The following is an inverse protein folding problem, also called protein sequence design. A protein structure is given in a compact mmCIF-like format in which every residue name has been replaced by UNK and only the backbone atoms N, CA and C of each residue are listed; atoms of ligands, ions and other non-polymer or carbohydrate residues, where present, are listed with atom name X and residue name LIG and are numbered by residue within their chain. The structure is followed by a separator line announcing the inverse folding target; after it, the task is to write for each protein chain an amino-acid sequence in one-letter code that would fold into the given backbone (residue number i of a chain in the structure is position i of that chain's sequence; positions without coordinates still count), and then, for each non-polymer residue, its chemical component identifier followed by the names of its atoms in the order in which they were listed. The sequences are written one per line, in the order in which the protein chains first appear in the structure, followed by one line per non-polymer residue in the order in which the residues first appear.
data_IF_563177748648
#
_entry.id   IF_563177748648
#
_cell.length_a   1.000
_cell.length_b   1.000
_cell.length_c   1.000
_cell.angle_alpha   90.00
_cell.angle_beta   90.00
_cell.angle_gamma   90.00
#
_symmetry.space_group_name_H-M   'P 1'
#
loop_
_entity.id
_entity.type
_entity.pdbx_description
1 polymer ?
#
# COMPACT_ATOMS: atom_id res chain seq x y z
N UNK A 1 -2.74 20.56 2.15
CA UNK A 1 -2.21 19.58 2.97
C UNK A 1 -1.87 18.17 2.32
N UNK A 2 -1.28 18.02 2.21
CA UNK A 2 -1.11 16.17 1.85
C UNK A 2 -1.77 15.01 2.93
N UNK A 3 -2.31 14.15 2.30
CA UNK A 3 -2.79 13.32 3.55
C UNK A 3 -1.91 12.23 3.94
N UNK A 4 -1.89 12.17 5.01
CA UNK A 4 -0.96 11.71 5.76
C UNK A 4 -1.26 10.12 6.47
N UNK A 5 -2.38 9.65 5.82
CA UNK A 5 -3.64 8.47 6.25
C UNK A 5 -2.97 7.28 5.59
N UNK A 6 -2.66 6.26 6.39
CA UNK A 6 -2.17 5.10 5.44
C UNK A 6 -3.29 3.39 5.62
N UNK A 7 -3.72 3.28 4.19
CA UNK A 7 -4.49 1.83 4.54
C UNK A 7 -4.24 1.04 4.31
N UNK A 8 -3.89 0.17 5.08
CA UNK A 8 -3.08 -1.22 5.25
C UNK A 8 -3.95 -2.27 5.09
N UNK A 9 -3.46 -3.53 4.43
CA UNK A 9 -4.46 -4.54 3.90
C UNK A 9 -3.43 -5.91 4.02
N UNK A 10 -3.55 -6.45 5.21
CA UNK A 10 -2.87 -7.61 5.68
C UNK A 10 -3.66 -8.35 6.11
N UNK A 11 -3.44 -9.71 6.16
CA UNK A 11 -4.44 -11.08 6.14
C UNK A 11 -3.86 -11.97 7.96
N UNK A 12 -2.63 -11.47 7.97
CA UNK A 12 -1.78 -11.93 9.37
C UNK A 12 -2.21 -10.99 10.28
N UNK A 13 -2.72 -11.33 11.11
CA UNK A 13 -2.67 -10.38 12.30
C UNK A 13 -2.01 -9.58 13.65
N UNK A 14 -0.78 -10.36 13.33
CA UNK A 14 0.32 -10.29 14.17
C UNK A 14 1.54 -9.24 13.46
N UNK A 15 1.27 -9.26 12.10
CA UNK A 15 2.48 -8.62 11.29
C UNK A 15 0.93 -7.38 10.98
N UNK A 16 -0.26 -7.07 10.82
CA UNK A 16 -0.83 -6.31 10.60
C UNK A 16 -0.58 -5.05 12.21
N UNK A 17 -0.73 -5.87 13.32
CA UNK A 17 -0.61 -5.05 13.75
C UNK A 17 1.08 -4.55 14.31
N UNK A 18 1.80 -5.43 13.85
CA UNK A 18 3.51 -4.35 14.06
C UNK A 18 3.41 -3.48 13.01
N UNK A 19 2.94 -3.35 11.83
CA UNK A 19 2.77 -2.53 10.89
C UNK A 19 2.33 -1.39 11.34
N UNK A 20 1.35 -1.17 12.05
CA UNK A 20 0.17 0.10 12.41
C UNK A 20 1.05 0.43 13.55
N UNK A 21 1.52 -0.60 14.38
CA UNK A 21 2.35 0.31 15.91
C UNK A 21 3.32 1.43 14.67
N UNK A 22 4.33 0.09 14.42
CA UNK A 22 5.37 0.80 13.13
C UNK A 22 5.40 2.51 12.86
N UNK A 23 3.73 2.57 11.71
CA UNK A 23 3.65 3.54 11.29
C UNK A 23 3.32 4.59 11.89
N UNK A 24 2.50 4.25 13.02
CA UNK A 24 2.12 5.45 14.13
C UNK A 24 3.17 5.69 14.54
N UNK A 25 4.53 5.69 14.87
CA UNK A 25 5.28 5.64 15.73
C UNK A 25 6.23 6.82 14.62
N UNK A 26 5.84 6.80 13.34
CA UNK A 26 6.25 7.74 12.48
C UNK A 26 5.64 8.86 12.49
N UNK A 27 4.17 9.06 13.12
CA UNK A 27 3.16 9.86 12.94
C UNK A 27 2.49 9.74 11.74
N UNK A 28 2.21 8.74 10.74
CA UNK A 28 1.13 8.44 10.69
C UNK A 28 -0.12 7.99 10.93
N UNK A 29 -1.04 8.53 10.16
CA UNK A 29 -2.60 7.85 11.08
C UNK A 29 -2.43 6.60 9.78
N UNK A 30 -3.25 5.14 10.74
CA UNK A 30 -2.77 4.17 9.90
C UNK A 30 -4.56 3.68 10.18
N UNK A 31 -4.98 2.88 9.14
CA UNK A 31 -6.13 2.20 9.07
C UNK A 31 -5.64 0.89 8.36
N UNK A 32 -6.35 -0.01 9.27
CA UNK A 32 -6.04 -1.80 8.77
C UNK A 32 -7.35 -2.02 8.76
N UNK A 33 -7.22 -3.12 7.67
CA UNK A 33 -8.05 -4.41 7.21
C UNK A 33 -7.60 -5.55 7.43
N UNK A 34 -8.59 -6.73 7.32
CA UNK A 34 -7.90 -7.84 7.62
C UNK A 34 -8.21 -8.55 5.91
N UNK A 35 -9.34 -8.16 5.57
CA UNK A 35 -9.80 -8.40 3.75
C UNK A 35 -9.39 -7.53 3.09
N UNK A 36 -9.18 -7.90 1.69
CA UNK A 36 -9.58 -7.01 0.67
C UNK A 36 -10.40 -6.37 0.30
N UNK A 37 -11.25 -6.81 0.51
CA UNK A 37 -13.08 -6.56 -0.23
C UNK A 37 -13.46 -5.55 0.87
N UNK A 38 -13.03 -5.59 2.44
CA UNK A 38 -12.94 -4.52 3.30
C UNK A 38 -12.51 -3.16 3.05
N UNK A 39 -11.20 -3.35 2.60
CA UNK A 39 -9.73 -2.21 2.63
C UNK A 39 -10.46 -1.51 1.29
N UNK A 40 -11.13 -2.17 0.09
CA UNK A 40 -11.58 -1.66 -1.32
C UNK A 40 -12.82 -0.80 -0.80
N UNK A 41 -13.78 -1.34 -0.01
CA UNK A 41 -15.12 -0.68 0.14
C UNK A 41 -14.32 0.72 0.91
N UNK A 42 -13.53 0.45 1.90
CA UNK A 42 -13.31 1.78 2.74
C UNK A 42 -12.81 2.63 1.89
N UNK A 43 -11.59 2.62 1.25
CA UNK A 43 -11.12 3.20 0.12
C UNK A 43 -12.21 3.73 -0.66
N UNK A 44 -13.10 3.52 -1.32
CA UNK A 44 -14.39 3.47 -2.61
C UNK A 44 -14.60 4.77 -2.16
N UNK A 45 -15.11 5.04 -0.88
CA UNK A 45 -15.65 5.02 0.20
C UNK A 45 -15.24 7.20 0.29
N UNK A 46 -13.86 7.30 0.31
CA UNK A 46 -13.40 8.53 0.52
C UNK A 46 -11.63 7.95 -0.13
N UNK A 47 -11.36 8.17 -1.49
CA UNK A 47 -10.33 7.58 -1.75
C UNK A 47 -9.35 8.74 -1.77
N UNK A 48 -9.56 9.83 -2.03
CA UNK A 48 -8.56 11.01 -1.50
C UNK A 48 -8.05 11.42 0.06
N UNK A 49 -8.20 10.41 0.95
CA UNK A 49 -8.13 10.29 2.12
C UNK A 49 -7.04 10.08 2.60
N UNK A 50 -6.71 8.93 1.39
CA UNK A 50 -4.98 7.89 1.52
C UNK A 50 -3.92 8.65 0.94
N UNK A 51 -2.84 8.59 1.56
CA UNK A 51 -1.67 9.55 0.78
C UNK A 51 -0.79 8.04 0.46
N UNK A 52 -1.33 7.01 0.89
CA UNK A 52 -0.36 5.35 0.75
C UNK A 52 -1.45 3.93 0.92
N UNK A 53 -1.04 3.03 0.17
CA UNK A 53 -1.68 2.30 0.56
C UNK A 53 -0.68 1.14 0.48
N UNK A 54 -0.79 -0.03 1.67
CA UNK A 54 0.19 -0.73 1.62
C UNK A 54 -0.80 -2.64 2.10
N UNK A 55 -0.47 -3.04 0.69
CA UNK A 55 -1.49 -4.35 0.32
C UNK A 55 -0.37 -5.50 0.52
N UNK A 56 -1.05 -6.97 0.84
CA UNK A 56 -0.55 -7.92 0.37
C UNK A 56 -1.13 -8.58 -0.58
N UNK A 57 -0.21 -9.55 -1.40
CA UNK A 57 -1.14 -9.82 -2.76
C UNK A 57 -1.69 -11.52 -2.63
N UNK A 58 -1.27 -11.60 -1.24
CA UNK A 58 -1.76 -13.12 -1.39
C UNK A 58 -2.91 -13.07 -0.11
N UNK A 59 -3.39 -12.02 -0.23
CA UNK A 59 -4.93 -12.26 0.15
C UNK A 59 -5.98 -12.97 -0.25
N UNK A 60 -6.90 -14.00 0.90
CA UNK A 60 -7.74 -15.08 0.37
C UNK A 60 -9.08 -14.73 -0.37
N UNK A 61 -9.31 -13.36 0.00
CA UNK A 61 -11.02 -13.05 -0.58
C UNK A 61 -10.55 -12.51 -2.07
N UNK A 62 -9.69 -12.24 -1.99
CA UNK A 62 -9.12 -10.95 -3.36
C UNK A 62 -7.54 -10.90 -3.71
N UNK A 63 -7.47 -11.58 -4.61
CA UNK A 63 -6.37 -11.22 -5.25
C UNK A 63 -5.38 -10.19 -5.33
N UNK A 64 -4.47 -9.81 -4.76
CA UNK A 64 -3.92 -8.35 -4.53
C UNK A 64 -3.22 -7.61 -5.78
N UNK A 65 -3.24 -8.16 -6.82
CA UNK A 65 -3.39 -7.76 -8.49
C UNK A 65 -4.71 -7.31 -8.47
N UNK A 66 -5.85 -7.92 -7.96
CA UNK A 66 -7.09 -6.94 -8.69
C UNK A 66 -7.34 -6.22 -7.55
N UNK A 67 -7.34 -6.20 -6.61
CA UNK A 67 -6.87 -4.91 -5.19
C UNK A 67 -6.56 -3.83 -5.84
N UNK A 68 -5.05 -3.92 -6.37
CA UNK A 68 -4.62 -2.53 -6.70
C UNK A 68 -4.88 -2.43 -7.96
N UNK A 69 -5.71 -3.18 -9.16
CA UNK A 69 -6.16 -2.35 -10.57
C UNK A 69 -6.90 -1.93 -9.96
N UNK A 70 -8.22 -2.26 -9.05
CA UNK A 70 -9.64 -1.53 -9.15
C UNK A 70 -9.16 -0.12 -7.93
N UNK A 71 -8.44 -0.07 -7.48
CA UNK A 71 -7.51 0.92 -6.29
C UNK A 71 -7.17 1.83 -8.01
N UNK A 72 -6.08 2.07 -8.25
CA UNK A 72 -6.00 2.52 -9.83
C UNK A 72 -6.64 2.78 -10.66
N UNK A 73 -7.81 2.13 -10.75
CA UNK A 73 -8.90 2.87 -11.86
C UNK A 73 -9.80 3.59 -11.00
N UNK A 74 -9.84 4.15 -9.69
CA UNK A 74 -10.35 5.09 -8.96
C UNK A 74 -9.89 6.11 -8.98
N UNK A 75 -8.29 6.02 -8.43
CA UNK A 75 -7.24 6.96 -8.60
C UNK A 75 -5.95 6.64 -8.89
N UNK A 76 -6.20 7.06 -10.28
CA UNK A 76 -4.62 6.48 -11.08
C UNK A 76 -3.28 7.14 -10.43
N UNK A 77 -3.15 8.04 -9.74
CA UNK A 77 -1.59 8.46 -9.03
C UNK A 77 -1.94 8.15 -7.58
N UNK A 78 -2.22 6.97 -7.14
CA UNK A 78 -2.66 6.77 -5.73
C UNK A 78 -0.98 5.47 -5.49
N UNK A 79 -0.50 5.87 -4.82
CA UNK A 79 0.95 5.36 -4.45
C UNK A 79 0.62 4.11 -4.00
N UNK A 80 1.73 2.64 -3.95
CA UNK A 80 0.93 1.78 -3.50
C UNK A 80 2.32 0.85 -3.10
N UNK A 81 2.47 0.36 -1.94
CA UNK A 81 3.59 -0.59 -1.30
C UNK A 81 3.15 -1.73 -1.31
N UNK A 82 3.40 -2.54 -2.08
CA UNK A 82 2.97 -4.10 -2.09
C UNK A 82 3.88 -5.24 -1.24
N UNK A 83 3.87 -5.57 -0.06
CA UNK A 83 4.57 -5.92 0.71
C UNK A 83 3.62 -8.04 0.70
N UNK A 84 5.02 -8.73 -0.01
CA UNK A 84 4.61 -10.13 -0.25
C UNK A 84 5.88 -11.02 -0.10
N UNK A 85 5.52 -12.31 0.75
CA UNK A 85 6.36 -13.36 0.03
C UNK A 85 6.76 -13.65 -0.82
N UNK A 86 5.87 -13.54 -2.04
CA UNK A 86 6.02 -14.34 -3.50
C UNK A 86 6.56 -12.72 -4.46
N UNK A 87 7.37 -13.11 -5.10
CA UNK A 87 8.14 -11.94 -6.31
C UNK A 87 6.92 -11.12 -6.65
N UNK A 88 6.99 -10.43 -7.05
CA UNK A 88 6.35 -9.29 -7.71
C UNK A 88 7.33 -8.43 -8.29
N UNK A 89 7.06 -8.67 -9.97
CA UNK A 89 7.84 -7.75 -10.76
C UNK A 89 7.62 -6.59 -11.15
N UNK A 90 7.93 -5.60 -10.78
CA UNK A 90 7.09 -3.81 -11.19
C UNK A 90 7.50 -3.82 -12.64
N UNK A 91 8.14 -4.42 -12.91
CA UNK A 91 8.77 -4.12 -14.62
C UNK A 91 7.32 -4.62 -15.51
N UNK A 92 6.51 -5.84 -14.71
CA UNK A 92 5.29 -5.78 -15.73
C UNK A 92 4.47 -4.92 -15.76
N UNK A 93 4.12 -3.84 -14.76
CA UNK A 93 3.16 -2.92 -14.93
C UNK A 93 3.40 -1.54 -15.75
N UNK A 94 2.35 -1.91 -16.27
CA UNK A 94 2.47 -0.11 -17.62
C UNK A 94 3.25 0.67 -16.62
N UNK A 95 4.33 1.27 -17.81
CA UNK A 95 5.05 2.00 -17.46
C UNK A 95 5.43 2.90 -16.37
N UNK A 96 3.74 3.98 -17.13
CA UNK A 96 2.93 4.84 -16.04
C UNK A 96 2.93 5.00 -14.58
N UNK A 97 3.10 3.02 -13.88
CA UNK A 97 2.61 2.83 -12.70
C UNK A 97 3.55 2.40 -11.94
N UNK A 98 4.93 2.40 -12.75
CA UNK A 98 5.98 1.58 -12.07
C UNK A 98 6.76 2.67 -11.03
N UNK A 99 6.32 4.12 -11.12
CA UNK A 99 6.71 5.07 -10.32
C UNK A 99 6.01 5.30 -9.35
N UNK A 100 4.97 4.50 -9.01
CA UNK A 100 3.99 4.81 -7.36
C UNK A 100 3.67 3.76 -6.88
N UNK A 101 4.22 2.56 -7.63
CA UNK A 101 4.14 1.04 -7.11
C UNK A 101 5.70 1.11 -6.69
N UNK A 102 6.18 0.33 -5.18
CA UNK A 102 7.04 -0.23 -4.66
C UNK A 102 7.04 -1.43 -4.44
N UNK A 103 7.92 -2.31 -4.06
CA UNK A 103 7.77 -3.39 -3.62
C UNK A 103 8.47 -4.06 -2.45
N UNK A 104 7.98 -5.12 -1.33
CA UNK A 104 8.98 -4.81 -0.40
C UNK A 104 8.62 -6.63 0.16
N UNK A 105 9.42 -7.33 -0.18
CA UNK A 105 9.49 -8.46 0.17
C UNK A 105 9.73 -9.27 1.67
N UNK A 106 8.56 -9.97 1.79
CA UNK A 106 8.46 -10.58 3.41
C UNK A 106 9.81 -12.10 3.25
N UNK A 107 10.16 -11.72 4.84
CA UNK A 107 10.08 -11.35 5.71
C UNK A 107 11.27 -9.92 5.88
N UNK A 108 10.80 -9.08 6.22
CA UNK A 108 11.44 -7.81 6.65
C UNK A 108 11.45 -6.88 8.27
N UNK A 109 12.18 -6.19 8.03
CA UNK A 109 12.40 -5.60 9.28
C UNK A 109 11.79 -4.48 9.29
N UNK A 110 11.51 -3.18 10.38
CA UNK A 110 11.14 -2.05 10.18
C UNK A 110 11.10 -0.75 9.71
N UNK A 111 13.04 -1.05 9.72
CA UNK A 111 13.42 -0.26 9.24
C UNK A 111 13.46 -0.55 7.27
N UNK A 112 13.30 -1.17 6.96
CA UNK A 112 12.79 -1.21 5.26
C UNK A 112 11.44 -0.59 5.37
N UNK A 113 10.36 -1.17 6.07
CA UNK A 113 9.07 -0.88 5.61
C UNK A 113 9.12 1.21 5.87
N UNK A 114 10.34 1.67 6.78
CA UNK A 114 10.20 2.98 7.00
C UNK A 114 10.85 3.57 5.74
N UNK A 115 11.67 2.98 5.48
CA UNK A 115 12.60 3.14 3.93
C UNK A 115 11.27 3.07 2.78
N UNK A 116 10.74 2.12 2.80
CA UNK A 116 9.68 2.22 1.40
C UNK A 116 8.81 2.97 1.54
N UNK A 117 8.64 3.51 2.40
CA UNK A 117 7.31 4.21 2.46
C UNK A 117 7.54 5.82 2.53
N UNK A 118 8.67 5.95 3.20
CA UNK A 118 8.93 7.12 2.90
C UNK A 118 9.61 7.71 1.76
N UNK A 119 10.54 6.70 0.90
CA UNK A 119 10.94 6.88 -0.38
C UNK A 119 9.38 7.06 -1.38
N UNK A 120 8.42 6.33 -1.29
CA UNK A 120 7.41 6.40 -1.83
C UNK A 120 6.94 7.77 -1.83
N UNK A 121 6.51 8.03 -0.58
CA UNK A 121 5.41 9.47 -0.65
C UNK A 121 6.69 10.87 -0.82
N UNK A 122 8.08 10.56 -1.10
CA UNK A 122 9.10 11.70 -1.65
C UNK A 122 9.09 11.49 -3.18
N UNK A 123 8.85 10.72 -3.52
CA UNK A 123 8.57 10.75 -5.31
C UNK A 123 7.34 11.77 -5.73
N UNK A 124 8.01 12.15 -6.78
CA UNK A 124 6.70 13.17 -7.29
C UNK A 124 5.90 12.63 -8.13
N UNK A 125 4.44 13.11 -7.94
CA UNK A 125 3.25 12.40 -8.67
C UNK A 125 3.40 12.84 -10.19
N UNK A 126 3.84 14.25 -10.62
CA UNK A 126 3.89 14.66 -11.73
C UNK A 126 4.72 14.13 -12.67
N UNK A 127 4.54 13.81 -14.13
CA UNK A 127 5.58 13.11 -14.95
C UNK A 127 5.61 14.03 -16.09
N UNK A 128 7.14 14.90 -16.41
CA UNK A 128 7.02 15.32 -17.40
C UNK A 128 6.68 14.66 -18.70
#
# INVERSE_FOLDING_TARGET
MAATKILVVEDEPPLLQLIEKYLQRLGFEVETHLRSLEALRSFEAAPDQYGLVIADLGMPDMPGDTLLTRMLEIRPELRILVCSGSPFFIENLPASLQRQVAFLQKPFVPKMLADAVQSLLARPHTEP
#
